data_IF_584493854369
#
_entry.id   IF_584493854369
#
_cell.length_a   1.000
_cell.length_b   1.000
_cell.length_c   1.000
_cell.angle_alpha   90.00
_cell.angle_beta   90.00
_cell.angle_gamma   90.00
#
_symmetry.space_group_name_H-M   'P 1'
#
loop_
_entity.id
_entity.type
_entity.pdbx_description
1 polymer ?
#
# COMPACT_ATOMS: atom_id res chain seq x y z
N UNK A 1 -9.00 -16.75 23.36
CA UNK A 1 -7.43 -16.29 22.93
C UNK A 1 -7.85 -14.61 22.46
N UNK A 2 -7.25 -14.01 23.74
CA UNK A 2 -7.10 -12.55 22.92
C UNK A 2 -6.51 -12.08 21.45
N UNK A 3 -7.46 -11.53 21.26
CA UNK A 3 -7.37 -10.48 19.29
C UNK A 3 -5.99 -9.91 19.74
N UNK A 4 -6.00 -9.68 20.57
CA UNK A 4 -5.29 -8.46 20.19
C UNK A 4 -3.27 -8.85 20.74
N UNK A 5 -3.33 -10.21 21.32
CA UNK A 5 -2.22 -10.74 21.29
C UNK A 5 -1.69 -11.36 20.50
N UNK A 6 -2.67 -11.94 19.32
CA UNK A 6 -2.31 -12.60 18.39
C UNK A 6 -2.17 -11.49 17.08
N UNK A 7 -2.24 -9.97 17.10
CA UNK A 7 -1.97 -9.12 16.26
C UNK A 7 -0.49 -8.46 16.53
N UNK A 8 0.04 -8.28 17.79
CA UNK A 8 0.96 -8.24 18.71
C UNK A 8 2.16 -9.14 18.26
N UNK A 9 1.47 -10.72 17.73
CA UNK A 9 2.59 -11.77 17.48
C UNK A 9 2.47 -12.43 16.16
N UNK A 10 1.86 -11.83 15.61
CA UNK A 10 1.06 -12.62 13.86
C UNK A 10 2.45 -13.39 13.77
N UNK A 11 3.24 -13.23 13.67
CA UNK A 11 4.18 -14.72 13.21
C UNK A 11 4.10 -15.80 13.96
N UNK A 12 3.74 -16.04 15.14
CA UNK A 12 3.85 -17.30 16.30
C UNK A 12 2.17 -17.50 15.57
N UNK A 13 1.15 -16.25 15.28
CA UNK A 13 -0.42 -16.84 14.85
C UNK A 13 -0.50 -17.35 13.31
N UNK A 14 0.57 -17.38 12.64
CA UNK A 14 0.65 -17.51 11.21
C UNK A 14 1.25 -18.80 11.04
N UNK A 15 2.58 -19.07 12.20
CA UNK A 15 3.26 -20.46 12.17
C UNK A 15 2.22 -21.86 12.40
N UNK A 16 1.47 -21.23 13.80
CA UNK A 16 0.69 -21.99 14.22
C UNK A 16 -1.06 -22.39 13.89
N UNK A 17 -1.73 -21.43 12.97
CA UNK A 17 -2.91 -22.11 12.61
C UNK A 17 -2.85 -21.96 10.97
N UNK A 18 -3.29 -23.09 10.17
CA UNK A 18 -3.03 -23.21 9.07
C UNK A 18 -3.92 -22.40 8.38
N UNK A 19 -4.93 -22.08 9.02
CA UNK A 19 -5.98 -21.50 7.94
C UNK A 19 -5.73 -19.58 7.51
N UNK A 20 -4.89 -19.35 8.37
CA UNK A 20 -4.05 -17.84 8.47
C UNK A 20 -3.13 -18.23 7.43
N UNK A 21 -2.46 -18.96 6.92
CA UNK A 21 -1.11 -19.10 6.21
C UNK A 21 -1.90 -19.58 4.82
N UNK A 22 -3.39 -19.93 4.95
CA UNK A 22 -3.86 -20.58 3.84
C UNK A 22 -4.53 -19.36 2.58
N UNK A 23 -5.06 -18.06 3.92
CA UNK A 23 -5.30 -17.10 3.52
C UNK A 23 -4.74 -16.07 2.91
N UNK A 24 -3.56 -15.86 3.71
CA UNK A 24 -2.11 -15.21 3.00
C UNK A 24 -1.74 -15.68 1.80
N UNK A 25 -1.44 -16.88 1.48
CA UNK A 25 -1.41 -17.71 -0.08
C UNK A 25 -2.09 -17.32 -0.96
N UNK A 26 -3.46 -17.09 -0.57
CA UNK A 26 -4.78 -16.91 -1.48
C UNK A 26 -4.75 -15.41 -1.85
N UNK A 27 -4.27 -14.45 -0.89
CA UNK A 27 -4.47 -13.07 -0.93
C UNK A 27 -3.02 -12.59 -1.88
N UNK A 28 -1.50 -13.55 -1.48
CA UNK A 28 -0.81 -13.62 -2.92
C UNK A 28 -1.19 -13.72 -4.12
N UNK A 29 -1.85 -14.47 -4.65
CA UNK A 29 -2.31 -15.58 -5.89
C UNK A 29 -3.48 -13.97 -6.07
N UNK A 30 -4.47 -14.01 -5.82
CA UNK A 30 -5.21 -12.47 -6.20
C UNK A 30 -4.31 -11.58 -6.51
N UNK A 31 -3.66 -10.98 -6.25
CA UNK A 31 -2.21 -9.69 -6.62
C UNK A 31 -1.85 -10.17 -7.88
N UNK A 32 -1.48 -11.17 -7.60
CA UNK A 32 -0.60 -12.43 -8.97
C UNK A 32 -1.61 -11.87 -9.85
N UNK A 33 -2.25 -12.51 -9.94
CA UNK A 33 -3.49 -12.68 -10.85
C UNK A 33 -4.00 -11.42 -11.22
N UNK A 34 -4.23 -10.33 -10.80
CA UNK A 34 -4.66 -8.93 -11.02
C UNK A 34 -3.52 -8.30 -11.87
N UNK A 35 -2.10 -8.30 -11.15
CA UNK A 35 -1.29 -8.18 -12.50
C UNK A 35 -0.65 -8.20 -13.22
N UNK A 36 -1.27 -9.94 -13.45
CA UNK A 36 -0.80 -10.73 -14.76
C UNK A 36 -1.72 -10.00 -15.55
N UNK A 37 -3.04 -9.90 -15.42
CA UNK A 37 -4.43 -9.68 -15.61
C UNK A 37 -3.95 -8.47 -16.51
N UNK A 38 -3.41 -7.01 -15.66
CA UNK A 38 -3.28 -5.95 -16.23
C UNK A 38 -1.81 -5.73 -17.22
N UNK A 39 -1.21 -6.17 -17.06
CA UNK A 39 0.23 -6.74 -17.47
C UNK A 39 -0.52 -7.18 -19.39
N UNK A 40 -1.09 -7.76 -19.30
CA UNK A 40 -1.66 -8.67 -20.34
C UNK A 40 -2.71 -7.84 -21.51
N UNK A 41 -2.84 -6.82 -20.69
CA UNK A 41 -4.12 -5.86 -21.64
C UNK A 41 -3.17 -4.29 -22.00
N UNK A 42 -1.62 -4.70 -21.53
CA UNK A 42 -1.23 -3.57 -21.78
C UNK A 42 -0.99 -2.32 -20.91
N UNK A 43 -1.28 -2.65 -19.35
CA UNK A 43 -0.79 -2.36 -18.97
C UNK A 43 0.44 -1.68 -18.17
N UNK A 44 0.77 -0.50 -17.77
CA UNK A 44 1.99 -0.42 -17.47
C UNK A 44 2.47 -0.50 -15.33
N UNK A 45 2.67 -0.88 -14.39
CA UNK A 45 2.90 -1.21 -13.33
C UNK A 45 3.52 0.48 -12.75
N UNK A 46 3.57 0.82 -12.47
CA UNK A 46 4.43 2.39 -12.21
C UNK A 46 3.65 2.72 -10.55
N UNK A 47 5.35 2.64 -9.99
CA UNK A 47 5.28 3.12 -8.11
C UNK A 47 5.79 4.78 -8.44
N UNK A 48 4.60 5.33 -7.56
CA UNK A 48 3.92 6.91 -7.74
C UNK A 48 4.97 6.77 -6.15
N UNK A 49 5.25 8.38 -5.56
CA UNK A 49 6.22 8.71 -4.38
C UNK A 49 5.02 8.83 -3.30
N UNK A 50 5.45 8.04 -2.45
CA UNK A 50 4.72 7.63 -1.26
C UNK A 50 4.36 8.89 -0.13
N UNK A 51 5.75 9.53 0.02
CA UNK A 51 5.75 11.39 0.20
C UNK A 51 5.57 12.62 -0.68
N UNK A 52 4.82 13.41 -0.05
CA UNK A 52 4.37 14.61 -1.37
C UNK A 52 4.37 15.52 -0.63
N UNK A 53 4.60 16.65 -1.15
CA UNK A 53 5.25 18.29 -0.80
C UNK A 53 3.45 18.19 -0.10
N UNK A 54 2.44 18.44 -1.27
CA UNK A 54 1.29 19.14 -1.05
C UNK A 54 0.33 17.15 -1.11
N UNK A 55 -0.63 17.55 0.06
CA UNK A 55 -1.41 16.45 -0.07
C UNK A 55 -2.69 16.40 -1.12
N UNK A 56 -3.45 15.94 -1.83
CA UNK A 56 -4.16 15.93 -3.17
C UNK A 56 -4.58 14.76 -3.06
N UNK A 57 -6.04 14.48 -4.01
CA UNK A 57 -6.85 13.23 -3.99
C UNK A 57 -7.39 12.13 -3.29
N UNK A 58 -7.86 13.32 -2.04
CA UNK A 58 -8.99 12.56 -1.54
C UNK A 58 -8.88 13.51 0.53
N UNK A 59 -10.23 13.50 0.60
CA UNK A 59 -10.34 15.01 1.96
C UNK A 59 -10.46 13.02 3.17
N UNK A 60 -8.84 13.55 3.70
CA UNK A 60 -8.76 12.82 4.76
C UNK A 60 -7.51 13.61 5.21
N UNK A 61 -7.41 13.24 6.66
CA UNK A 61 -6.35 13.91 7.26
C UNK A 61 -4.94 13.20 7.28
N UNK A 62 -3.76 13.77 6.85
CA UNK A 62 -2.55 13.46 6.04
C UNK A 62 -1.57 12.75 7.13
N UNK A 63 -1.01 11.63 7.60
CA UNK A 63 0.26 12.04 8.43
C UNK A 63 1.26 12.67 7.83
N UNK A 64 1.69 13.80 8.59
CA UNK A 64 2.53 14.56 8.20
C UNK A 64 3.71 14.39 9.11
N UNK A 65 5.49 14.32 8.21
CA UNK A 65 6.40 14.39 8.47
C UNK A 65 7.60 15.65 8.11
N UNK A 66 8.50 15.50 8.44
CA UNK A 66 9.86 16.79 8.29
C UNK A 66 11.05 16.00 8.10
N UNK A 67 11.08 16.37 6.52
CA UNK A 67 12.66 16.06 6.34
C UNK A 67 13.89 17.51 6.58
N UNK A 68 14.78 16.61 6.96
CA UNK A 68 15.49 17.33 7.70
C UNK A 68 16.77 17.85 6.93
N UNK A 69 17.02 17.30 6.33
CA UNK A 69 17.98 17.60 4.99
C UNK A 69 17.70 18.72 3.70
N UNK A 70 16.51 17.90 3.55
CA UNK A 70 15.90 19.48 2.10
C UNK A 70 15.13 20.57 3.27
N UNK A 71 15.03 19.97 4.67
CA UNK A 71 13.89 21.62 5.79
C UNK A 71 12.54 21.81 5.08
N UNK A 72 11.98 20.37 4.59
CA UNK A 72 10.67 20.59 4.15
C UNK A 72 9.33 19.84 4.76
N UNK A 73 8.31 20.08 4.75
CA UNK A 73 7.12 19.36 5.51
C UNK A 73 6.65 18.47 4.52
N UNK A 74 6.54 17.42 4.66
CA UNK A 74 6.12 15.92 3.64
C UNK A 74 4.78 15.12 4.39
N UNK A 75 4.10 14.49 3.41
CA UNK A 75 2.83 14.04 4.28
C UNK A 75 2.77 12.98 3.15
N UNK A 76 2.63 11.86 3.97
CA UNK A 76 2.05 10.42 3.70
C UNK A 76 1.02 10.62 2.65
N UNK A 77 1.00 9.92 1.67
CA UNK A 77 -0.15 9.83 0.56
C UNK A 77 -1.24 9.16 1.06
N UNK A 78 -2.27 9.83 1.20
CA UNK A 78 -3.78 9.53 1.40
C UNK A 78 -4.05 8.76 0.16
N UNK A 79 -4.29 8.94 -0.68
CA UNK A 79 -4.84 8.25 -2.16
C UNK A 79 -3.30 7.86 -3.02
N UNK A 80 -3.98 6.39 -3.69
CA UNK A 80 -3.04 5.91 -4.69
C UNK A 80 -3.13 6.45 -5.94
N UNK A 81 -1.99 7.95 -5.91
CA UNK A 81 -1.74 8.12 -7.03
C UNK A 81 -2.94 8.92 -8.09
N UNK A 82 -3.87 9.00 -8.02
CA UNK A 82 -5.13 10.02 -9.29
C UNK A 82 -4.75 10.70 -9.82
N UNK A 83 -3.42 11.85 -8.96
CA UNK A 83 -3.20 12.87 -9.58
C UNK A 83 -2.26 12.31 -10.29
N UNK A 84 -1.18 11.67 -10.16
CA UNK A 84 0.03 11.02 -10.79
C UNK A 84 -0.88 10.22 -11.65
N UNK A 85 -1.50 9.18 -11.84
CA UNK A 85 -2.13 8.57 -12.79
C UNK A 85 -2.61 9.60 -14.22
N UNK A 86 -3.23 10.78 -13.33
CA UNK A 86 -3.70 11.76 -14.45
C UNK A 86 -2.73 12.30 -15.26
N UNK A 87 -1.66 12.85 -14.54
CA UNK A 87 -0.49 13.62 -15.36
C UNK A 87 0.47 12.15 -16.09
N UNK A 88 0.12 11.08 -15.72
CA UNK A 88 0.89 10.12 -16.37
C UNK A 88 0.60 9.41 -18.03
N UNK A 89 -0.57 9.33 -18.27
CA UNK A 89 -1.65 9.81 -19.18
C UNK A 89 -0.83 10.15 -20.57
N UNK A 90 -0.09 9.03 -20.75
CA UNK A 90 0.12 9.14 -22.25
C UNK A 90 -0.96 9.15 -23.47
#
# INVERSE_FOLDING_TARGET
>A
QDIEERFRKRYLDILMNPEIKELLIKKTKFWDTARTFMKEHGFLEIETPTLEVTTGGAEATPFKTYNEDFKLSLFLRISVGELWQKRLNF
#
